data_IF_237114469542
#
_entry.id   IF_237114469542
#
_cell.length_a   1.000
_cell.length_b   1.000
_cell.length_c   1.000
_cell.angle_alpha   90.00
_cell.angle_beta   90.00
_cell.angle_gamma   90.00
#
_symmetry.space_group_name_H-M   'P 1'
#
loop_
_entity.id
_entity.type
_entity.pdbx_description
1 polymer ?
#
# COMPACT_ATOMS: atom_id res chain seq x y z
N UNK A 1 2.44 7.70 -17.31
CA UNK A 1 2.78 7.89 -15.51
C UNK A 1 4.39 8.60 -15.20
N UNK A 2 5.19 7.50 -15.23
CA UNK A 2 6.55 7.18 -14.71
C UNK A 2 6.78 8.94 -15.61
N UNK A 3 6.83 9.01 -16.56
CA UNK A 3 7.60 10.25 -17.48
C UNK A 3 6.88 11.27 -17.12
N UNK A 4 5.72 11.82 -16.64
CA UNK A 4 5.05 12.79 -16.30
C UNK A 4 5.64 13.48 -14.76
N UNK A 5 5.93 12.33 -13.85
CA UNK A 5 6.67 12.29 -12.55
C UNK A 5 7.77 12.60 -12.77
N UNK A 6 8.84 12.08 -13.69
CA UNK A 6 10.05 12.66 -13.90
C UNK A 6 10.28 13.89 -14.11
N UNK A 7 9.33 14.65 -15.28
CA UNK A 7 9.28 15.63 -15.63
C UNK A 7 9.18 16.76 -14.77
N UNK A 8 7.97 16.37 -13.77
CA UNK A 8 7.43 17.37 -12.91
C UNK A 8 8.79 17.49 -11.90
N UNK A 9 9.20 16.24 -11.40
CA UNK A 9 10.07 16.35 -10.23
C UNK A 9 11.82 16.84 -10.81
N UNK A 10 12.01 16.98 -12.10
CA UNK A 10 13.10 18.08 -12.55
C UNK A 10 12.98 19.59 -12.56
N UNK A 11 11.30 19.45 -12.36
CA UNK A 11 11.10 21.21 -12.65
C UNK A 11 10.84 21.34 -11.03
N UNK A 12 10.96 20.67 -10.05
CA UNK A 12 10.49 21.04 -8.93
C UNK A 12 11.92 22.02 -8.09
N UNK A 13 11.31 22.81 -7.24
CA UNK A 13 12.02 23.51 -6.39
C UNK A 13 13.25 23.24 -5.50
N UNK A 14 14.26 23.64 -5.32
CA UNK A 14 15.63 23.19 -4.56
C UNK A 14 15.09 22.34 -3.17
N UNK A 15 15.61 21.29 -2.97
CA UNK A 15 15.07 20.72 -1.40
C UNK A 15 13.62 19.33 -1.63
N UNK A 16 13.67 19.43 -3.01
CA UNK A 16 12.26 18.33 -3.06
C UNK A 16 13.48 17.55 -3.61
N UNK A 17 12.23 16.39 -2.70
CA UNK A 17 13.03 15.30 -2.22
C UNK A 17 11.65 14.02 -3.44
N UNK A 18 12.41 13.38 -4.50
CA UNK A 18 11.29 12.66 -5.06
C UNK A 18 11.38 11.19 -4.58
N UNK A 19 10.27 10.48 -4.86
CA UNK A 19 9.86 9.07 -4.39
C UNK A 19 9.97 8.31 -2.86
N UNK A 20 9.50 9.20 -2.19
CA UNK A 20 9.91 9.51 -0.75
C UNK A 20 9.05 8.39 0.14
N UNK A 21 9.83 6.82 0.67
CA UNK A 21 9.17 6.03 1.07
C UNK A 21 8.68 6.47 2.77
N UNK A 22 7.31 6.00 2.85
CA UNK A 22 6.61 6.78 4.02
C UNK A 22 6.02 5.10 4.34
N UNK A 23 6.43 5.24 5.96
CA UNK A 23 5.36 4.10 6.71
C UNK A 23 5.27 4.53 8.56
N UNK A 24 4.32 3.79 8.52
CA UNK A 24 3.61 4.54 9.67
C UNK A 24 2.58 2.87 10.07
N UNK A 25 3.10 2.86 11.49
CA UNK A 25 2.08 1.52 12.49
C UNK A 25 1.96 2.43 13.23
N UNK A 26 0.17 1.84 13.50
CA UNK A 26 -0.99 2.35 14.03
C UNK A 26 -1.57 1.61 15.05
N UNK A 27 -1.65 1.82 16.31
CA UNK A 27 -2.35 0.54 16.62
C UNK A 27 -3.46 1.22 17.00
N UNK A 28 -4.99 0.54 16.22
CA UNK A 28 -6.18 0.86 16.38
C UNK A 28 -7.23 -0.20 16.71
N UNK A 29 -7.96 -0.21 18.07
CA UNK A 29 -8.27 -1.17 18.55
C UNK A 29 -8.44 -2.68 18.78
N UNK A 30 -6.94 -2.30 18.88
CA UNK A 30 -6.48 -3.53 19.76
C UNK A 30 -5.65 -4.39 18.50
N UNK A 31 -5.65 -3.86 17.45
CA UNK A 31 -4.85 -4.30 16.01
C UNK A 31 -3.94 -3.00 15.82
N UNK A 32 -2.78 -4.24 15.23
CA UNK A 32 -1.84 -3.13 14.61
C UNK A 32 -1.63 -3.06 13.40
N UNK A 33 -1.96 -2.05 12.50
CA UNK A 33 -1.92 -1.44 11.24
C UNK A 33 -0.42 -1.13 10.63
N UNK A 34 0.42 -1.74 10.05
CA UNK A 34 1.12 -1.29 9.56
C UNK A 34 0.75 -1.04 7.79
N UNK A 35 1.34 0.38 7.11
CA UNK A 35 0.71 0.86 6.13
C UNK A 35 1.98 1.78 5.65
N UNK A 36 2.73 0.79 4.29
CA UNK A 36 3.69 1.81 4.09
C UNK A 36 2.94 2.49 2.46
N UNK A 37 3.95 3.24 2.19
CA UNK A 37 3.59 3.66 0.63
C UNK A 37 4.82 4.59 0.21
N UNK A 38 4.49 4.93 -0.84
CA UNK A 38 5.70 5.97 -1.54
C UNK A 38 5.21 7.48 -2.24
N UNK A 39 5.30 8.37 -1.26
CA UNK A 39 4.88 9.99 -2.03
C UNK A 39 5.99 9.93 -3.55
N UNK A 40 5.14 10.89 -4.20
CA UNK A 40 5.41 11.46 -5.40
C UNK A 40 6.58 12.14 -5.17
N UNK A 41 6.41 13.56 -4.32
CA UNK A 41 7.68 14.30 -3.63
C UNK A 41 7.39 15.04 -2.27
N UNK A 42 8.17 15.31 -2.07
CA UNK A 42 8.33 15.84 -0.43
C UNK A 42 9.23 17.05 -0.56
N UNK A 43 8.74 18.72 -0.47
CA UNK A 43 9.41 19.94 0.00
C UNK A 43 9.65 20.35 1.22
N UNK A 44 10.81 20.41 1.73
CA UNK A 44 10.89 20.53 3.43
C UNK A 44 11.19 22.07 3.19
N UNK A 45 10.44 22.94 3.64
CA UNK A 45 10.54 24.55 3.99
C UNK A 45 10.14 25.11 5.13
N UNK A 46 9.51 26.69 5.03
CA UNK A 46 8.78 26.98 6.23
C UNK A 46 8.07 26.11 6.30
N UNK A 47 7.32 25.80 5.31
CA UNK A 47 5.59 24.62 5.57
C UNK A 47 6.61 23.39 4.96
N UNK A 48 6.52 21.77 5.39
CA UNK A 48 6.72 21.08 4.84
C UNK A 48 5.66 20.95 3.40
N UNK A 49 5.54 19.79 2.98
CA UNK A 49 4.43 20.33 1.62
C UNK A 49 4.93 18.66 1.36
N UNK A 50 3.56 17.95 0.90
CA UNK A 50 3.55 16.65 0.39
C UNK A 50 2.97 16.74 -0.56
N UNK A 51 3.12 15.93 -1.94
CA UNK A 51 2.84 16.27 -3.21
C UNK A 51 2.80 14.59 -3.48
N UNK A 52 1.51 14.58 -4.32
CA UNK A 52 0.63 13.66 -5.45
C UNK A 52 0.49 13.49 -6.83
N UNK A 53 1.28 13.18 -7.48
CA UNK A 53 1.24 13.30 -8.48
C UNK A 53 0.58 11.77 -9.80
N UNK A 54 -0.66 12.61 -10.78
CA UNK A 54 -1.58 12.14 -11.03
C UNK A 54 -1.42 12.31 -12.81
N UNK A 55 -0.92 10.54 -13.54
CA UNK A 55 -1.42 11.46 -15.09
C UNK A 55 -3.10 11.05 -15.42
N UNK A 56 -3.44 12.11 -15.90
CA UNK A 56 -4.92 11.78 -16.04
C UNK A 56 -5.00 11.68 -17.60
N UNK A 57 -6.69 11.68 -18.56
CA UNK A 57 -6.94 12.20 -19.57
C UNK A 57 -7.74 13.71 -19.15
N UNK A 58 -8.40 13.86 -20.54
CA UNK A 58 -8.93 15.41 -20.73
C UNK A 58 -10.25 15.49 -19.78
N UNK A 59 -10.89 14.44 -19.62
CA UNK A 59 -12.26 14.51 -18.96
C UNK A 59 -12.35 14.39 -17.45
N UNK A 60 -11.36 13.51 -17.22
CA UNK A 60 -10.42 13.64 -15.30
C UNK A 60 -9.57 14.93 -14.85
N UNK A 61 -9.25 15.55 -15.66
CA UNK A 61 -8.31 16.87 -15.44
C UNK A 61 -9.15 17.87 -15.66
N UNK A 62 -10.32 17.89 -16.05
CA UNK A 62 -11.05 19.22 -16.22
C UNK A 62 -12.30 18.94 -14.85
N UNK A 63 -11.78 17.97 -14.11
CA UNK A 63 -12.42 17.65 -12.91
C UNK A 63 -12.01 18.08 -11.42
N UNK A 64 -12.43 17.94 -10.25
CA UNK A 64 -11.92 17.51 -8.89
C UNK A 64 -11.15 16.90 -9.07
N UNK A 65 -10.06 16.61 -7.72
CA UNK A 65 -9.37 15.62 -7.86
C UNK A 65 -10.24 14.24 -7.41
N UNK A 66 -10.02 12.96 -7.08
CA UNK A 66 -10.71 12.03 -6.85
C UNK A 66 -10.77 11.72 -5.52
N UNK A 67 -11.45 11.09 -5.14
CA UNK A 67 -11.41 11.41 -3.18
C UNK A 67 -10.58 10.06 -2.89
N UNK A 68 -10.02 9.14 -3.95
CA UNK A 68 -8.88 7.99 -3.57
C UNK A 68 -7.70 9.29 -3.57
N UNK A 69 -7.10 9.28 -4.43
CA UNK A 69 -6.26 10.83 -5.13
C UNK A 69 -6.03 11.63 -3.35
N UNK A 70 -7.14 11.61 -2.77
CA UNK A 70 -6.97 12.70 -1.64
C UNK A 70 -6.76 12.18 -0.65
N UNK A 71 -7.40 10.86 -0.53
CA UNK A 71 -7.34 9.99 0.53
C UNK A 71 -5.56 9.40 0.46
N UNK A 72 -5.01 9.24 -0.55
CA UNK A 72 -3.44 8.87 -0.58
C UNK A 72 -2.86 9.83 -0.35
N UNK A 73 -3.26 10.84 -0.77
CA UNK A 73 -1.89 12.15 -0.51
C UNK A 73 -2.11 12.23 1.37
N UNK A 74 -3.28 12.42 1.87
CA UNK A 74 -3.25 12.76 3.12
C UNK A 74 -2.76 11.74 4.04
N UNK A 75 -2.99 10.60 3.58
CA UNK A 75 -2.28 9.21 4.54
C UNK A 75 -0.90 9.62 4.75
N UNK A 76 -0.38 10.07 3.74
CA UNK A 76 1.19 9.98 3.15
C UNK A 76 1.19 11.79 4.63
N UNK A 77 0.62 12.86 4.20
CA UNK A 77 0.61 13.88 4.82
C UNK A 77 0.53 13.45 6.64
N UNK A 78 -0.47 12.63 7.02
CA UNK A 78 -0.39 12.09 8.54
C UNK A 78 0.89 11.35 8.70
N UNK A 79 1.60 10.17 7.72
CA UNK A 79 3.05 9.48 8.23
C UNK A 79 3.92 10.88 8.54
N UNK A 80 3.95 11.87 7.36
CA UNK A 80 5.18 13.07 8.04
C UNK A 80 4.81 13.85 8.82
N UNK A 81 3.41 14.23 9.44
CA UNK A 81 3.28 14.89 10.64
C UNK A 81 3.92 13.90 11.58
N UNK A 82 3.37 12.52 11.50
CA UNK A 82 4.15 11.59 12.71
C UNK A 82 5.70 11.24 12.47
N UNK A 83 6.21 11.23 11.94
CA UNK A 83 7.88 11.22 11.86
C UNK A 83 8.24 12.51 11.75
N UNK A 84 7.88 13.66 11.66
CA UNK A 84 8.51 14.95 11.60
C UNK A 84 8.24 15.93 13.10
N UNK A 85 7.26 14.92 13.65
CA UNK A 85 6.21 15.86 14.84
C UNK A 85 5.88 17.41 14.08
N UNK A 86 4.78 17.63 12.79
CA UNK A 86 4.70 18.62 12.58
C UNK A 86 3.20 18.97 13.14
N UNK A 87 2.70 20.29 12.89
CA UNK A 87 1.46 20.25 13.56
C UNK A 87 0.43 20.59 12.94
N UNK A 88 1.44 21.12 11.10
CA UNK A 88 0.49 21.45 9.98
C UNK A 88 1.52 21.13 9.08
N UNK A 89 0.71 20.59 7.95
CA UNK A 89 1.58 20.40 6.25
C UNK A 89 0.93 20.65 5.20
N UNK A 90 1.38 21.23 4.13
CA UNK A 90 0.46 21.39 3.20
C UNK A 90 0.31 20.18 2.26
N UNK A 91 -0.67 19.99 1.53
CA UNK A 91 -0.89 18.78 0.78
C UNK A 91 -1.56 18.98 -0.36
N UNK A 92 -0.24 18.83 -1.68
CA UNK A 92 -0.54 19.17 -2.72
C UNK A 92 -1.16 17.97 -3.81
N UNK A 93 -1.79 18.04 -4.34
CA UNK A 93 -2.32 17.17 -5.52
C UNK A 93 -2.06 17.94 -6.81
N UNK A 94 -1.37 16.84 -7.54
CA UNK A 94 -0.88 17.43 -8.97
C UNK A 94 -1.79 16.74 -10.01
N UNK A 95 -1.87 17.09 -11.28
CA UNK A 95 -2.74 16.64 -12.35
C UNK A 95 -2.09 16.55 -13.61
N UNK A 96 -1.78 15.79 -14.19
CA UNK A 96 -0.59 15.83 -15.51
C UNK A 96 -1.61 15.25 -16.76
N UNK A 97 -1.84 16.16 -17.85
CA UNK A 97 -2.50 16.08 -18.81
C UNK A 97 -1.53 14.69 -19.71
N UNK A 98 -1.72 13.83 -20.15
CA UNK A 98 -0.92 12.96 -20.62
C UNK A 98 -0.64 13.62 -22.16
N UNK A 99 -2.05 13.91 -22.72
CA UNK A 99 -2.01 14.34 -24.27
C UNK A 99 -1.46 15.57 -24.28
N UNK A 100 -0.77 16.81 -23.94
CA UNK A 100 -0.47 17.45 -23.68
C UNK A 100 0.49 18.27 -22.63
N UNK A 101 0.55 17.38 -21.72
CA UNK A 101 1.94 17.96 -21.05
C UNK A 101 0.78 19.28 -20.46
N UNK A 102 -0.52 19.54 -19.87
CA UNK A 102 -0.88 20.46 -19.33
C UNK A 102 -0.90 20.05 -17.60
N UNK A 103 -0.37 20.93 -16.80
CA UNK A 103 -0.61 20.65 -15.50
C UNK A 103 -1.93 21.68 -14.60
N UNK A 104 -2.32 21.13 -13.41
CA UNK A 104 -2.89 21.68 -12.63
C UNK A 104 -2.96 20.89 -11.57
N UNK A 105 -2.69 21.95 -10.17
CA UNK A 105 -2.46 21.67 -9.14
C UNK A 105 -3.49 22.21 -7.96
N UNK A 106 -3.92 21.47 -7.45
CA UNK A 106 -4.64 21.32 -5.74
C UNK A 106 -3.79 21.72 -4.68
N UNK A 107 -3.52 22.86 -3.68
CA UNK A 107 -3.04 22.44 -2.39
C UNK A 107 -3.73 23.00 -0.95
N UNK A 108 -4.14 22.84 -0.81
CA UNK A 108 -4.26 23.22 1.05
C UNK A 108 -2.97 22.75 2.48
N UNK A 109 -3.54 23.50 3.45
CA UNK A 109 -3.20 22.97 4.34
C UNK A 109 -4.15 22.57 5.32
N UNK A 110 -3.07 21.37 5.61
CA UNK A 110 -4.01 20.32 6.64
C UNK A 110 -3.16 20.71 8.19
N UNK A 111 -4.49 20.53 9.46
CA UNK A 111 -3.84 19.98 10.55
C UNK A 111 -3.57 18.64 10.54
N UNK A 112 -2.27 18.40 11.65
CA UNK A 112 -2.35 17.05 12.11
C UNK A 112 -3.54 16.26 12.58
N UNK A 113 -4.57 17.35 13.13
CA UNK A 113 -5.27 16.80 14.23
C UNK A 113 -6.50 16.41 12.61
N UNK A 114 -6.48 17.43 12.01
CA UNK A 114 -7.66 16.85 10.73
C UNK A 114 -6.91 15.28 9.74
N UNK A 115 -5.67 15.33 9.85
CA UNK A 115 -5.03 13.85 9.10
C UNK A 115 -5.33 12.82 9.76
N UNK A 116 -4.90 13.11 11.10
CA UNK A 116 -5.58 11.77 11.88
C UNK A 116 -6.74 11.49 12.06
N UNK A 117 -7.89 12.40 12.24
CA UNK A 117 -9.37 11.06 12.21
C UNK A 117 -9.44 11.20 10.77
N UNK A 118 -9.33 11.34 9.41
CA UNK A 118 -9.12 11.32 8.46
C UNK A 118 -8.73 9.61 8.10
N UNK A 119 -7.30 9.57 8.78
CA UNK A 119 -6.49 8.36 8.57
C UNK A 119 -7.86 7.52 9.43
N UNK A 120 -7.87 6.90 10.64
CA UNK A 120 -8.85 6.41 11.35
C UNK A 120 -9.85 6.03 11.03
N UNK A 121 -10.72 7.06 10.17
CA UNK A 121 -11.71 6.91 9.52
C UNK A 121 -11.59 6.41 8.45
N UNK A 122 -10.67 5.61 7.48
CA UNK A 122 -9.88 4.94 6.68
C UNK A 122 -9.83 3.44 7.80
N UNK A 123 -8.62 3.32 8.71
CA UNK A 123 -8.95 2.22 9.08
C UNK A 123 -10.29 1.55 9.96
N UNK A 124 -11.07 2.40 10.31
CA UNK A 124 -12.72 1.80 10.87
C UNK A 124 -13.18 1.21 9.51
N UNK A 125 -13.04 1.63 8.50
CA UNK A 125 -13.45 0.51 6.96
C UNK A 125 -12.78 0.05 6.96
N UNK A 126 -11.58 -0.58 7.01
CA UNK A 126 -10.62 -2.34 7.16
C UNK A 126 -10.92 -3.14 8.38
N UNK A 127 -11.43 -2.68 9.15
CA UNK A 127 -11.76 -3.00 10.93
C UNK A 127 -11.91 -4.11 10.79
N UNK A 128 -13.09 -4.76 9.93
CA UNK A 128 -13.79 -5.66 10.05
C UNK A 128 -13.21 -7.13 9.10
N UNK A 129 -12.33 -6.89 7.90
CA UNK A 129 -11.58 -7.63 7.36
C UNK A 129 -10.24 -7.93 8.45
N UNK A 130 -9.77 -7.06 9.13
CA UNK A 130 -8.40 -7.00 10.06
C UNK A 130 -8.86 -8.27 10.99
N UNK A 131 -10.08 -8.04 11.39
CA UNK A 131 -10.43 -8.76 12.83
C UNK A 131 -10.34 -10.36 12.01
N UNK A 132 -11.23 -10.49 10.89
CA UNK A 132 -11.91 -11.73 10.16
C UNK A 132 -10.58 -12.27 10.09
N UNK A 133 -9.04 -11.69 9.46
CA UNK A 133 -7.96 -12.17 9.02
C UNK A 133 -7.08 -13.08 10.60
N UNK A 134 -7.36 -11.77 11.72
CA UNK A 134 -7.06 -12.46 12.85
C UNK A 134 -7.57 -13.47 13.36
N UNK A 135 -9.21 -13.83 13.37
CA UNK A 135 -9.59 -14.85 13.76
C UNK A 135 -9.41 -16.21 12.80
N UNK A 136 -9.02 -16.15 11.93
CA UNK A 136 -8.75 -17.19 10.38
C UNK A 136 -6.82 -17.42 10.85
N UNK A 137 -6.02 -17.05 11.40
CA UNK A 137 -4.87 -16.93 12.02
C UNK A 137 -5.08 -17.75 12.92
N UNK A 138 -5.87 -17.35 13.91
CA UNK A 138 -5.99 -18.38 15.08
C UNK A 138 -6.26 -19.84 14.79
N UNK A 139 -7.49 -19.75 14.21
CA UNK A 139 -7.86 -21.17 14.11
C UNK A 139 -7.03 -21.62 12.96
N UNK A 140 -6.02 -21.27 11.79
CA UNK A 140 -5.39 -21.59 11.04
C UNK A 140 -3.99 -22.52 11.67
N UNK A 141 -3.63 -21.66 12.25
CA UNK A 141 -2.04 -22.75 13.06
C UNK A 141 -2.37 -23.96 13.87
N UNK A 142 -3.42 -23.93 14.49
CA UNK A 142 -4.05 -24.96 15.42
C UNK A 142 -4.28 -26.00 14.23
N UNK A 143 -5.28 -25.90 13.23
CA UNK A 143 -5.65 -26.72 12.39
C UNK A 143 -4.48 -27.69 11.76
N UNK A 144 -4.10 -27.03 10.97
CA UNK A 144 -2.70 -26.93 10.48
C UNK A 144 -1.42 -27.86 11.31
N UNK A 145 -1.58 -27.56 12.72
CA UNK A 145 -0.60 -28.41 13.04
C UNK A 145 -1.16 -29.71 13.74
N UNK A 146 -2.62 -29.75 13.94
CA UNK A 146 -3.50 -31.02 14.09
C UNK A 146 -3.70 -31.74 12.92
N UNK A 147 -3.47 -31.59 11.73
CA UNK A 147 -3.71 -31.76 10.12
C UNK A 147 -3.07 -32.96 10.09
N UNK A 148 -3.98 -33.95 9.81
CA UNK A 148 -3.89 -35.29 8.93
C UNK A 148 -3.65 -35.22 7.73
N UNK A 149 -2.39 -36.17 7.51
CA UNK A 149 -2.94 -36.60 5.73
C UNK A 149 -4.26 -37.05 5.53
N UNK A 150 -4.96 -36.87 4.78
CA UNK A 150 -6.66 -37.46 5.09
C UNK A 150 -6.51 -38.72 4.18
N UNK A 151 -6.16 -39.54 3.70
CA UNK A 151 -5.86 -40.89 3.31
C UNK A 151 -4.78 -41.50 3.97
N UNK A 152 -5.46 -42.72 4.02
CA UNK A 152 -4.17 -44.28 4.54
C UNK A 152 -3.12 -44.34 4.10
N UNK A 153 -2.72 -43.50 2.97
CA UNK A 153 -1.11 -43.79 2.57
C UNK A 153 -1.28 -42.69 1.18
N UNK A 154 0.23 -42.18 1.01
CA UNK A 154 0.72 -40.99 -0.08
C UNK A 154 0.56 -41.80 -1.22
N UNK A 155 0.11 -41.36 -2.44
CA UNK A 155 0.51 -42.27 -3.71
C UNK A 155 1.53 -41.87 -4.31
N UNK A 156 2.15 -42.51 -5.41
CA UNK A 156 3.55 -42.66 -5.72
C UNK A 156 3.50 -40.95 -6.22
N UNK A 157 4.13 -40.46 -6.60
CA UNK A 157 4.65 -38.88 -6.71
C UNK A 157 4.35 -38.19 -5.66
N UNK A 158 3.15 -38.22 -4.78
CA UNK A 158 3.12 -37.37 -3.99
C UNK A 158 3.90 -37.12 -3.02
N UNK A 159 4.62 -37.75 -2.60
CA UNK A 159 5.76 -37.32 -1.32
C UNK A 159 6.80 -36.74 -1.87
N UNK A 160 7.30 -37.26 -3.15
CA UNK A 160 8.28 -36.55 -3.72
C UNK A 160 7.66 -34.54 -3.94
N UNK A 161 6.42 -34.49 -4.21
CA UNK A 161 5.55 -33.52 -4.87
C UNK A 161 5.81 -32.59 -3.54
N UNK A 162 5.26 -33.00 -2.58
CA UNK A 162 4.92 -32.60 -0.92
C UNK A 162 6.54 -32.05 -0.31
N UNK A 163 7.56 -32.87 -0.75
CA UNK A 163 8.65 -32.36 -0.24
C UNK A 163 9.81 -31.43 -0.72
N UNK A 164 9.36 -31.66 -2.13
CA UNK A 164 9.36 -30.33 -3.07
C UNK A 164 8.98 -28.98 -3.23
N UNK A 165 7.72 -28.94 -2.49
CA UNK A 165 6.83 -28.23 -2.68
C UNK A 165 7.43 -27.31 -1.05
N UNK A 166 7.23 -28.09 0.39
CA UNK A 166 8.11 -27.65 1.10
C UNK A 166 9.52 -27.27 1.40
N UNK A 167 10.33 -27.32 0.84
CA UNK A 167 11.45 -27.39 0.37
C UNK A 167 12.00 -26.14 -0.21
N UNK A 168 11.28 -25.73 -1.38
CA UNK A 168 10.63 -24.20 -2.34
C UNK A 168 10.23 -23.31 -1.29
N UNK A 169 8.97 -23.59 -1.18
CA UNK A 169 8.12 -22.38 -0.55
C UNK A 169 9.30 -21.80 0.90
N UNK A 170 9.97 -22.88 1.51
CA UNK A 170 10.80 -22.44 3.00
C UNK A 170 12.20 -21.84 2.53
N UNK A 171 12.79 -21.83 1.04
CA UNK A 171 13.67 -21.07 0.02
C UNK A 171 13.06 -20.06 -0.27
N UNK A 172 11.60 -19.88 -0.25
CA UNK A 172 10.96 -18.98 -1.20
C UNK A 172 11.21 -18.22 -2.32
N UNK A 173 11.35 -19.88 -2.95
CA UNK A 173 11.26 -19.95 -4.28
C UNK A 173 10.19 -19.92 -4.87
N UNK A 174 9.98 -19.79 -6.12
CA UNK A 174 8.83 -20.36 -6.78
C UNK A 174 8.82 -21.70 -7.50
N UNK A 175 7.78 -22.51 -7.34
CA UNK A 175 7.68 -23.84 -7.63
C UNK A 175 6.27 -23.57 -8.67
N UNK A 176 6.63 -24.85 -9.95
CA UNK A 176 5.81 -24.72 -10.65
C UNK A 176 5.83 -26.29 -11.26
N UNK A 177 4.82 -26.74 -10.62
CA UNK A 177 4.43 -29.27 -10.28
C UNK A 177 3.74 -29.05 -11.58
N UNK A 178 4.19 -29.78 -12.64
CA UNK A 178 3.31 -30.49 -13.54
C UNK A 178 3.09 -31.97 -13.27
N UNK A 179 1.95 -32.23 -12.83
CA UNK A 179 1.33 -34.47 -13.09
C UNK A 179 0.21 -34.14 -13.72
N UNK A 180 0.37 -35.53 -13.75
CA UNK A 180 -0.95 -35.74 -14.53
C UNK A 180 -2.48 -35.84 -13.88
N UNK A 181 -3.65 -36.14 -14.64
CA UNK A 181 -4.48 -36.24 -13.63
C UNK A 181 -4.56 -37.58 -12.45
N UNK A 182 -5.03 -37.65 -11.96
CA UNK A 182 -5.41 -39.05 -10.74
C UNK A 182 -4.08 -38.97 -9.83
N UNK A 183 -3.58 -38.16 -9.95
CA UNK A 183 -2.49 -38.34 -9.26
C UNK A 183 -2.41 -37.34 -7.76
N UNK A 184 -4.07 -36.58 -7.38
CA UNK A 184 -4.59 -36.29 -6.13
C UNK A 184 -3.61 -35.40 -5.93
N UNK A 185 -3.26 -34.04 -6.80
CA UNK A 185 -2.64 -33.06 -6.84
C UNK A 185 -3.74 -31.92 -6.00
N UNK A 186 -4.99 -32.43 -5.81
CA UNK A 186 -6.30 -31.34 -4.88
C UNK A 186 -6.16 -31.67 -3.67
#
# INVERSE_FOLDING_TARGET
GREAHRLLQKRAAEGYEAEVTLTNTTLYHGLAYEVSGRADGVLRGERTLVEEIKTVGAKAYARSPSALHEAQAMCYAWFLCRQEDLDEIDVRLTLYRGEDGSVRSFQRTCTAAELQERYFALLSRVEYFAEILKERETVRLPSVQSGRFPFPSVRQGQDMMIRECYRDIRAGKRLFVQAPTGTGKT
#
